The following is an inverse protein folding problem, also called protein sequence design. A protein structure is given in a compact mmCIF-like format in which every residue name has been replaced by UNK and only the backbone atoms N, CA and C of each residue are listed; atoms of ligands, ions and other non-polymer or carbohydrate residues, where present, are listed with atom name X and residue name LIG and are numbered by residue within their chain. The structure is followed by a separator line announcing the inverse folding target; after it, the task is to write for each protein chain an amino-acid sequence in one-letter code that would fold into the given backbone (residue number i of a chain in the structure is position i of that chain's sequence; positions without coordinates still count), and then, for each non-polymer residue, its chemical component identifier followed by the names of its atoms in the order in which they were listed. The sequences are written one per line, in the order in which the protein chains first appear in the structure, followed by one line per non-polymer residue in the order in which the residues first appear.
data_IF_940936199994
#
_entry.id   IF_940936199994
#
_cell.length_a   1.000
_cell.length_b   1.000
_cell.length_c   1.000
_cell.angle_alpha   90.00
_cell.angle_beta   90.00
_cell.angle_gamma   90.00
#
_symmetry.space_group_name_H-M   'P 1'
#
loop_
_entity.id
_entity.type
_entity.pdbx_description
1 polymer ?
#
# COMPACT_ATOMS: atom_id res chain seq x y z
N UNK A 1 -14.87 -3.81 -62.93
CA UNK A 1 -16.02 -5.01 -63.04
C UNK A 1 -15.65 -5.49 -61.67
N UNK A 2 -17.22 -5.60 -61.25
CA UNK A 2 -17.84 -6.59 -60.08
C UNK A 2 -16.77 -6.94 -59.18
N UNK A 3 -17.12 -6.59 -57.88
CA UNK A 3 -18.58 -6.93 -56.98
C UNK A 3 -18.64 -8.03 -55.75
N UNK A 4 -18.54 -7.61 -54.57
CA UNK A 4 -19.40 -8.38 -53.95
C UNK A 4 -18.99 -9.89 -53.22
N UNK A 5 -19.28 -9.73 -51.95
CA UNK A 5 -18.98 -11.02 -50.70
C UNK A 5 -19.46 -10.81 -49.57
N UNK A 6 -20.45 -9.74 -48.85
CA UNK A 6 -20.43 -9.84 -47.13
C UNK A 6 -21.63 -10.56 -47.13
N UNK A 7 -21.68 -12.15 -46.55
CA UNK A 7 -22.37 -12.74 -46.48
C UNK A 7 -22.96 -12.61 -44.89
N UNK A 8 -24.29 -12.19 -45.06
CA UNK A 8 -25.27 -12.16 -43.71
C UNK A 8 -25.93 -13.15 -43.91
N UNK A 9 -26.43 -13.97 -42.89
CA UNK A 9 -27.71 -15.05 -42.62
C UNK A 9 -26.88 -16.37 -41.67
N UNK A 10 -27.57 -16.06 -40.57
CA UNK A 10 -29.25 -16.80 -40.24
C UNK A 10 -29.12 -16.54 -38.73
N UNK A 11 -30.07 -16.15 -38.33
CA UNK A 11 -30.79 -15.86 -36.96
C UNK A 11 -31.01 -17.56 -36.24
N UNK A 12 -32.07 -17.28 -35.36
CA UNK A 12 -32.84 -18.49 -34.15
C UNK A 12 -31.96 -19.37 -33.63
N UNK A 13 -32.22 -19.87 -32.72
CA UNK A 13 -32.11 -21.16 -31.63
C UNK A 13 -32.77 -21.02 -30.44
N UNK A 14 -34.02 -20.82 -30.37
CA UNK A 14 -34.68 -20.83 -28.69
C UNK A 14 -34.48 -22.29 -28.10
N UNK A 15 -34.01 -22.16 -27.22
CA UNK A 15 -34.39 -22.98 -25.95
C UNK A 15 -33.87 -22.89 -24.35
N UNK A 16 -35.29 -22.38 -23.83
CA UNK A 16 -36.12 -22.98 -22.30
C UNK A 16 -34.96 -23.80 -21.73
N UNK A 17 -34.14 -23.58 -20.11
CA UNK A 17 -33.99 -24.88 -19.35
C UNK A 17 -32.95 -24.19 -18.15
N UNK A 18 -33.24 -24.29 -17.08
CA UNK A 18 -32.64 -24.88 -15.63
C UNK A 18 -31.76 -24.07 -15.28
N UNK A 19 -31.72 -23.74 -14.38
CA UNK A 19 -31.03 -23.00 -13.22
C UNK A 19 -29.94 -24.14 -12.47
N UNK A 20 -28.86 -23.70 -12.71
CA UNK A 20 -27.99 -24.45 -12.03
C UNK A 20 -27.72 -23.57 -10.56
N UNK A 21 -28.19 -23.63 -9.47
CA UNK A 21 -27.47 -22.96 -8.37
C UNK A 21 -26.61 -23.73 -8.12
N UNK A 22 -25.26 -23.24 -8.35
CA UNK A 22 -24.05 -23.52 -7.79
C UNK A 22 -23.60 -23.10 -6.37
N UNK A 23 -23.82 -23.86 -5.41
CA UNK A 23 -23.26 -23.70 -3.96
C UNK A 23 -21.97 -23.32 -3.99
N UNK A 24 -20.95 -22.46 -4.35
CA UNK A 24 -20.00 -22.33 -4.02
C UNK A 24 -19.62 -22.22 -2.36
N UNK A 25 -19.11 -23.35 -2.03
CA UNK A 25 -18.08 -23.77 -1.19
C UNK A 25 -17.83 -22.43 -0.40
N UNK A 26 -18.09 -21.99 0.80
CA UNK A 26 -17.38 -20.51 1.70
C UNK A 26 -15.78 -21.13 1.60
N UNK A 27 -14.64 -20.88 0.66
CA UNK A 27 -13.74 -19.84 1.52
C UNK A 27 -13.85 -18.28 1.73
N UNK A 28 -13.67 -17.94 2.74
CA UNK A 28 -13.90 -16.77 3.57
C UNK A 28 -13.06 -15.49 2.83
N UNK A 29 -13.98 -15.36 1.08
CA UNK A 29 -13.60 -14.20 0.53
C UNK A 29 -13.98 -12.76 1.18
N UNK A 30 -13.00 -12.23 2.45
CA UNK A 30 -13.71 -11.14 3.49
C UNK A 30 -14.64 -9.96 2.04
N UNK A 31 -15.73 -9.97 2.02
CA UNK A 31 -15.95 -8.66 1.16
C UNK A 31 -16.15 -7.63 1.49
N UNK A 32 -14.60 -6.94 1.07
CA UNK A 32 -14.57 -5.33 1.71
C UNK A 32 -15.47 -4.54 1.17
N UNK A 33 -16.49 -4.46 1.90
CA UNK A 33 -17.72 -3.50 1.83
C UNK A 33 -16.79 -2.42 1.87
N UNK A 34 -16.66 -1.19 0.85
CA UNK A 34 -16.40 -0.25 1.32
C UNK A 34 -17.24 0.73 2.35
N UNK A 35 -16.93 0.26 3.49
CA UNK A 35 -17.49 1.24 4.87
C UNK A 35 -17.22 2.41 4.87
N UNK A 36 -18.26 3.29 4.41
CA UNK A 36 -18.28 4.50 4.21
C UNK A 36 -18.95 4.74 5.57
N UNK A 37 -18.40 5.33 6.35
CA UNK A 37 -18.95 5.23 7.69
C UNK A 37 -17.74 5.77 8.86
N UNK A 38 -18.35 5.81 10.68
CA UNK A 38 -17.67 6.12 11.34
C UNK A 38 -16.78 4.58 11.98
N UNK A 39 -15.34 4.85 11.98
CA UNK A 39 -14.98 3.28 12.41
C UNK A 39 -15.19 3.05 13.62
N UNK A 40 -15.77 2.22 14.54
CA UNK A 40 -16.13 1.94 15.68
C UNK A 40 -15.10 1.39 16.52
N UNK A 41 -14.40 0.51 15.50
CA UNK A 41 -13.54 -0.55 16.41
C UNK A 41 -12.81 0.01 17.54
N UNK A 42 -12.24 -1.10 18.22
CA UNK A 42 -10.80 -0.31 18.91
C UNK A 42 -9.84 -0.30 18.52
N UNK A 43 -9.71 -1.37 17.35
CA UNK A 43 -8.52 -1.43 16.68
C UNK A 43 -8.79 -1.20 15.11
N UNK A 44 -7.59 -1.47 14.45
CA UNK A 44 -7.46 -1.08 12.88
C UNK A 44 -7.63 -2.15 12.31
N UNK A 45 -8.09 -2.16 11.23
CA UNK A 45 -8.20 -3.20 10.28
C UNK A 45 -6.41 -3.98 9.85
N UNK A 46 -5.59 -4.12 10.29
CA UNK A 46 -4.07 -4.63 10.76
C UNK A 46 -3.63 -5.10 12.06
N UNK A 47 -4.88 -4.71 12.77
CA UNK A 47 -4.81 -5.54 14.12
C UNK A 47 -3.84 -4.22 15.57
N UNK A 48 -3.99 -3.41 15.15
CA UNK A 48 -3.24 -1.93 15.81
C UNK A 48 -4.44 -1.50 16.71
N UNK A 49 -4.19 -1.58 18.03
CA UNK A 49 -5.09 -0.52 18.67
C UNK A 49 -5.13 0.90 18.59
N UNK A 50 -6.44 1.90 18.20
CA UNK A 50 -6.21 3.17 18.12
C UNK A 50 -5.34 3.59 18.96
N UNK A 51 -4.89 5.28 18.74
CA UNK A 51 -4.35 5.94 19.22
C UNK A 51 -5.33 7.13 19.57
N UNK A 52 -5.64 7.50 21.13
CA UNK A 52 -5.88 8.94 21.25
C UNK A 52 -4.91 10.41 20.52
N UNK A 53 -3.42 9.93 20.55
CA UNK A 53 -2.69 10.70 20.24
C UNK A 53 -1.21 10.26 19.73
N UNK A 54 -0.60 10.71 18.84
CA UNK A 54 0.14 10.21 18.24
C UNK A 54 1.82 11.29 18.39
N UNK A 55 2.92 10.23 18.61
CA UNK A 55 3.82 11.40 18.27
C UNK A 55 3.97 11.98 17.24
N UNK A 56 4.82 12.73 17.06
CA UNK A 56 5.27 13.62 15.59
C UNK A 56 7.00 13.09 15.71
N UNK A 57 7.18 12.94 14.70
CA UNK A 57 8.47 11.89 14.21
C UNK A 57 9.25 12.98 12.88
N UNK A 58 10.33 13.37 12.82
CA UNK A 58 11.14 13.73 11.71
C UNK A 58 11.67 13.08 10.84
N UNK A 59 10.91 13.35 9.36
CA UNK A 59 11.31 12.13 8.35
C UNK A 59 12.36 12.76 8.24
N UNK A 60 14.01 12.37 7.91
CA UNK A 60 15.36 12.76 8.05
C UNK A 60 15.60 12.75 6.51
N UNK A 61 16.54 13.85 6.65
CA UNK A 61 16.60 14.52 5.00
C UNK A 61 15.73 15.65 4.60
N UNK A 62 14.04 15.54 5.02
CA UNK A 62 13.27 16.57 4.36
C UNK A 62 13.11 17.49 5.31
N UNK A 63 12.98 17.42 6.42
CA UNK A 63 12.66 18.57 7.75
C UNK A 63 10.74 18.21 7.69
N UNK A 64 10.70 17.12 7.15
CA UNK A 64 8.82 17.18 7.46
C UNK A 64 8.63 16.34 8.66
N UNK A 65 7.50 16.61 9.30
CA UNK A 65 6.99 15.92 10.55
C UNK A 65 5.78 15.08 10.63
N UNK A 66 5.73 13.89 10.81
CA UNK A 66 4.64 12.77 10.95
C UNK A 66 4.53 12.60 11.20
N UNK A 67 3.00 12.23 12.20
CA UNK A 67 2.69 11.14 13.47
C UNK A 67 2.19 10.12 13.62
N UNK A 68 3.05 8.90 13.74
CA UNK A 68 2.82 7.74 13.77
C UNK A 68 2.61 7.15 15.58
N UNK A 69 2.28 5.59 14.91
CA UNK A 69 2.28 4.59 16.48
C UNK A 69 4.01 4.40 16.41
N UNK A 70 4.46 4.22 17.92
CA UNK A 70 5.89 4.50 18.77
C UNK A 70 6.53 3.04 17.93
N UNK A 71 7.62 2.38 18.08
CA UNK A 71 8.48 1.70 18.07
C UNK A 71 8.58 1.15 16.73
N UNK A 72 8.77 -0.34 16.12
CA UNK A 72 8.66 -0.46 15.33
C UNK A 72 7.89 0.04 14.08
N UNK A 73 6.65 0.23 14.12
CA UNK A 73 6.06 0.81 13.04
C UNK A 73 6.27 2.15 12.62
N UNK A 74 6.79 3.17 13.64
CA UNK A 74 7.29 4.75 13.31
C UNK A 74 9.13 4.31 12.45
N UNK A 75 9.36 3.28 13.32
CA UNK A 75 10.72 3.17 12.29
C UNK A 75 10.87 2.65 11.13
N UNK A 76 10.06 1.41 10.63
CA UNK A 76 9.97 1.20 8.91
C UNK A 76 8.92 2.30 8.56
N UNK A 77 7.79 2.66 8.76
CA UNK A 77 7.18 4.15 7.82
C UNK A 77 8.27 5.07 7.66
N UNK A 78 8.94 5.60 8.28
CA UNK A 78 10.01 6.61 8.69
C UNK A 78 11.05 6.48 7.37
N UNK A 79 11.40 5.51 7.59
CA UNK A 79 12.47 4.67 6.67
C UNK A 79 11.74 4.42 5.09
N UNK A 80 10.37 4.02 4.94
CA UNK A 80 9.69 4.43 3.49
C UNK A 80 9.58 5.87 3.08
N UNK A 81 9.35 6.59 3.91
CA UNK A 81 8.86 8.15 3.83
C UNK A 81 10.17 8.95 3.26
N UNK A 82 11.88 8.20 3.94
CA UNK A 82 12.63 8.91 3.35
C UNK A 82 13.45 8.26 2.16
N UNK A 83 12.90 7.35 2.06
CA UNK A 83 13.35 6.35 1.31
C UNK A 83 13.00 7.33 -0.12
N UNK A 84 11.37 7.45 -0.54
CA UNK A 84 10.77 8.04 -0.96
C UNK A 84 11.24 9.79 -1.27
N UNK A 85 11.81 10.41 0.12
CA UNK A 85 12.07 11.65 -0.65
C UNK A 85 13.20 12.22 -1.29
N UNK A 86 13.85 10.64 -1.12
CA UNK A 86 15.99 10.89 -1.78
C UNK A 86 15.33 10.41 -3.24
N UNK A 87 14.78 9.31 -3.21
CA UNK A 87 14.78 8.31 -4.28
C UNK A 87 13.60 8.25 -5.89
N UNK A 88 12.37 9.38 -4.91
CA UNK A 88 11.30 9.30 -5.78
C UNK A 88 10.96 10.68 -5.78
N UNK A 89 10.62 11.77 -5.12
CA UNK A 89 10.53 13.24 -4.69
C UNK A 89 11.09 13.81 -3.72
N UNK A 90 11.29 15.03 -3.96
CA UNK A 90 11.70 15.28 -2.07
C UNK A 90 10.09 16.00 -1.81
N UNK A 91 9.76 15.62 -0.30
CA UNK A 91 8.49 16.14 0.44
C UNK A 91 8.60 17.43 1.00
N UNK A 92 7.39 18.19 0.43
CA UNK A 92 7.59 19.45 1.47
C UNK A 92 6.24 19.53 2.39
N UNK A 93 6.36 20.68 3.07
CA UNK A 93 4.84 21.26 4.01
C UNK A 93 3.63 20.27 2.88
N UNK A 94 2.90 19.81 3.92
CA UNK A 94 1.73 19.29 3.72
C UNK A 94 1.99 17.70 2.72
N UNK A 95 2.91 17.66 2.28
CA UNK A 95 3.33 15.86 1.62
C UNK A 95 2.89 15.18 2.35
N UNK A 96 2.80 14.81 3.52
CA UNK A 96 2.92 13.78 4.34
C UNK A 96 1.91 13.78 5.19
N UNK A 97 0.81 12.21 5.33
CA UNK A 97 -0.48 12.50 6.32
C UNK A 97 -0.11 11.03 6.94
N UNK A 98 0.15 11.00 8.32
CA UNK A 98 -0.09 9.74 9.16
C UNK A 98 -0.97 9.82 10.49
N UNK A 99 -1.10 9.70 11.25
CA UNK A 99 -2.18 9.51 12.22
C UNK A 99 -3.17 10.89 11.98
N UNK A 100 -4.43 10.78 12.49
CA UNK A 100 -5.52 10.88 12.10
C UNK A 100 -6.62 10.64 13.44
N UNK A 101 -7.37 11.44 14.10
CA UNK A 101 -8.40 11.56 15.32
C UNK A 101 -9.41 11.05 14.19
N UNK A 102 -9.83 11.84 12.75
CA UNK A 102 -10.43 11.66 12.23
C UNK A 102 -11.38 10.36 11.85
N UNK A 103 -12.13 9.67 12.68
CA UNK A 103 -12.88 8.31 12.49
C UNK A 103 -13.71 8.33 11.61
N UNK A 104 -14.14 9.11 10.59
CA UNK A 104 -14.45 8.77 8.86
C UNK A 104 -13.88 8.33 8.13
N UNK A 105 -13.85 6.66 7.82
CA UNK A 105 -13.50 6.03 6.56
C UNK A 105 -14.17 5.80 5.75
N UNK A 106 -14.03 5.38 4.19
CA UNK A 106 -14.24 5.20 3.06
C UNK A 106 -13.65 3.69 2.66
N UNK A 107 -12.42 3.48 2.90
CA UNK A 107 -12.15 2.34 2.75
C UNK A 107 -11.71 2.08 4.18
N UNK A 108 -11.43 0.54 4.32
CA UNK A 108 -11.45 -0.18 5.20
C UNK A 108 -9.44 0.25 6.18
N UNK A 109 -8.63 0.46 5.02
CA UNK A 109 -7.22 0.60 5.40
C UNK A 109 -6.80 2.11 5.90
N UNK A 110 -8.14 2.66 5.70
CA UNK A 110 -7.97 4.18 6.18
C UNK A 110 -8.40 4.15 8.01
N UNK A 111 -8.81 2.86 8.32
CA UNK A 111 -8.67 2.28 9.71
C UNK A 111 -7.27 2.80 10.27
N UNK A 112 -6.27 1.96 9.67
CA UNK A 112 -4.43 2.03 9.97
C UNK A 112 -4.02 2.99 10.39
N UNK A 113 -4.72 4.60 9.30
CA UNK A 113 -3.90 6.22 10.00
C UNK A 113 -4.40 6.17 11.72
N UNK A 114 -5.78 5.52 12.01
CA UNK A 114 -6.41 5.85 13.35
C UNK A 114 -5.62 5.79 14.61
N UNK A 115 -4.60 4.15 14.46
CA UNK A 115 -4.22 3.55 14.92
C UNK A 115 -2.42 4.22 14.61
N UNK A 116 -2.23 5.34 13.85
CA UNK A 116 -0.65 5.33 13.47
C UNK A 116 0.36 4.55 12.75
N UNK A 117 -0.53 3.40 12.30
CA UNK A 117 0.22 2.15 11.68
C UNK A 117 0.43 2.37 10.16
N UNK A 118 0.05 3.32 9.37
CA UNK A 118 0.09 3.74 8.46
C UNK A 118 0.05 5.28 7.84
N UNK A 119 1.03 5.35 6.45
CA UNK A 119 1.23 6.72 5.87
C UNK A 119 0.73 7.06 4.42
N UNK A 120 -0.05 8.13 4.32
CA UNK A 120 0.31 8.48 3.17
C UNK A 120 0.84 9.75 2.69
N UNK A 121 2.13 9.44 1.31
CA UNK A 121 3.15 10.31 0.95
C UNK A 121 2.24 10.55 -0.33
N UNK A 122 2.00 12.25 -0.61
CA UNK A 122 1.69 13.30 -1.33
C UNK A 122 0.05 12.57 -2.10
N UNK A 123 -0.55 12.81 -0.76
CA UNK A 123 -2.00 11.95 -1.27
C UNK A 123 -2.73 12.75 -2.26
N UNK A 124 -2.79 13.98 -2.05
CA UNK A 124 -3.13 14.97 -3.16
C UNK A 124 -2.63 14.57 -4.80
N UNK A 125 -1.45 14.11 -5.24
CA UNK A 125 -0.91 13.73 -5.89
C UNK A 125 -1.13 12.22 -6.97
N UNK A 126 -1.45 11.73 -5.23
CA UNK A 126 -2.19 10.30 -5.74
C UNK A 126 -3.70 9.45 -5.00
N UNK A 127 -4.24 10.11 -5.38
CA UNK A 127 -5.79 10.20 -4.74
C UNK A 127 -6.45 8.85 -4.64
N UNK A 128 -7.08 8.24 -3.96
CA UNK A 128 -8.05 6.72 -4.19
C UNK A 128 -8.51 6.49 -5.25
N UNK A 129 -8.29 5.21 -6.04
CA UNK A 129 -8.96 5.28 -7.09
C UNK A 129 -8.22 5.44 -8.39
N UNK A 130 -7.18 5.92 -7.93
CA UNK A 130 -6.15 6.47 -9.15
C UNK A 130 -5.06 5.15 -9.11
N UNK A 131 -4.42 5.07 -10.42
CA UNK A 131 -2.87 4.25 -10.49
C UNK A 131 -2.46 4.85 -11.86
N UNK A 132 -1.34 4.21 -11.70
CA UNK A 132 -0.69 5.24 -13.22
C UNK A 132 -0.12 6.24 -12.85
N UNK A 133 -0.25 6.91 -11.54
CA UNK A 133 0.66 8.34 -11.25
C UNK A 133 1.95 8.56 -10.53
N UNK A 134 2.48 7.25 -10.47
CA UNK A 134 4.45 7.21 -10.74
C UNK A 134 4.82 6.72 -11.93
N UNK A 135 5.83 7.01 -12.57
CA UNK A 135 6.57 7.33 -13.54
C UNK A 135 7.34 5.19 -13.41
N UNK A 136 7.37 4.64 -14.46
CA UNK A 136 8.18 3.25 -14.13
C UNK A 136 9.63 3.12 -13.43
N UNK A 137 9.83 4.35 -13.55
CA UNK A 137 11.43 4.38 -12.92
C UNK A 137 10.89 4.63 -11.20
N UNK A 138 10.15 5.22 -10.67
CA UNK A 138 9.68 5.14 -9.61
C UNK A 138 9.04 4.35 -8.88
N UNK A 139 8.38 3.84 -9.92
CA UNK A 139 7.19 1.96 -9.51
C UNK A 139 8.86 0.83 -9.37
N UNK A 140 10.11 1.19 -9.70
CA UNK A 140 11.18 -0.08 -9.36
C UNK A 140 11.60 0.46 -8.17
N UNK A 141 12.04 1.79 -7.40
CA UNK A 141 11.72 2.22 -5.91
C UNK A 141 11.25 1.82 -5.07
N UNK A 142 9.93 2.03 -5.37
CA UNK A 142 8.55 1.46 -4.98
C UNK A 142 8.71 0.24 -4.36
N UNK A 143 9.24 -1.02 -5.68
CA UNK A 143 9.35 -2.59 -5.59
C UNK A 143 10.30 -2.53 -4.23
N UNK A 144 11.52 -2.13 -5.30
CA UNK A 144 12.68 -2.36 -4.18
C UNK A 144 12.18 -2.16 -2.81
N UNK A 145 11.61 -0.79 -2.24
CA UNK A 145 11.32 -0.54 -0.96
C UNK A 145 10.60 -1.98 -0.68
N UNK A 146 9.51 -2.18 -1.01
CA UNK A 146 8.69 -3.29 -0.60
C UNK A 146 9.50 -4.69 -0.03
N UNK A 147 10.06 -5.18 -1.43
CA UNK A 147 11.25 -6.48 -0.63
C UNK A 147 12.36 -6.36 -0.13
N UNK A 148 12.96 -5.08 0.33
CA UNK A 148 13.74 -4.77 1.57
C UNK A 148 13.24 -4.95 2.41
N UNK A 149 12.09 -4.78 2.63
CA UNK A 149 11.18 -4.97 3.82
C UNK A 149 10.74 -6.44 4.36
N UNK A 150 10.88 -7.15 3.14
CA UNK A 150 10.38 -8.34 3.51
C UNK A 150 8.84 -8.63 3.92
N UNK A 151 7.70 -7.74 2.98
CA UNK A 151 6.38 -7.78 3.34
C UNK A 151 6.06 -7.49 4.83
N UNK A 152 6.57 -6.78 5.26
CA UNK A 152 6.39 -5.93 6.37
C UNK A 152 5.47 -5.54 6.25
N UNK A 153 5.69 -4.36 5.36
CA UNK A 153 5.17 -2.87 4.31
C UNK A 153 4.01 -3.74 3.51
N UNK A 154 3.04 -3.15 3.18
CA UNK A 154 1.80 -3.13 1.92
C UNK A 154 1.56 -1.91 1.43
N UNK A 155 1.83 -1.91 -0.19
CA UNK A 155 1.41 -0.22 -0.66
C UNK A 155 -0.28 -0.40 -1.69
N UNK A 156 -0.14 1.11 -1.13
CA UNK A 156 -1.57 1.27 -1.70
C UNK A 156 -2.08 0.68 -3.12
N UNK A 157 -0.74 0.85 -4.20
CA UNK A 157 -1.20 0.74 -5.71
C UNK A 157 -1.37 -0.39 -5.96
N UNK A 158 -1.24 -1.62 -5.03
CA UNK A 158 -1.68 -2.81 -5.12
C UNK A 158 -2.76 -3.01 -4.57
N UNK A 159 -3.62 -2.37 -3.95
CA UNK A 159 -5.23 -2.94 -3.55
C UNK A 159 -6.16 -2.61 -4.55
N UNK A 160 -6.85 -3.68 -4.68
CA UNK A 160 -8.14 -3.80 -5.43
C UNK A 160 -8.55 -2.45 -5.82
N UNK A 161 -8.89 -1.42 -5.39
CA UNK A 161 -9.04 0.37 -4.94
C UNK A 161 -7.53 0.91 -4.74
N UNK A 162 -7.03 1.27 -5.84
CA UNK A 162 -5.62 1.37 -5.67
C UNK A 162 -5.61 2.72 -4.97
N UNK A 163 -4.83 2.88 -4.04
CA UNK A 163 -3.82 4.02 -3.55
C UNK A 163 -2.05 4.48 -3.44
N UNK A 164 -1.92 5.20 -4.12
CA UNK A 164 -0.52 4.87 -4.73
C UNK A 164 0.22 5.94 -3.40
N UNK A 165 -0.61 6.47 -2.91
CA UNK A 165 0.43 7.81 -1.63
C UNK A 165 0.18 6.68 -0.38
N UNK A 166 -0.27 4.84 -0.67
CA UNK A 166 -0.55 4.67 1.10
C UNK A 166 0.64 3.23 1.30
N UNK A 167 1.41 3.48 2.09
CA UNK A 167 1.43 2.14 2.77
C UNK A 167 1.21 2.09 4.22
N UNK A 168 1.26 0.38 4.46
CA UNK A 168 0.91 0.30 6.02
C UNK A 168 1.72 -0.99 6.13
N UNK A 169 1.44 -0.91 7.54
CA UNK A 169 2.25 -2.28 8.63
C UNK A 169 1.02 -2.87 7.93
N UNK A 170 1.45 -4.31 7.66
CA UNK A 170 0.76 -5.67 7.96
C UNK A 170 0.69 -6.19 8.68
N UNK A 171 1.27 -6.33 9.51
CA UNK A 171 2.04 -7.67 10.64
C UNK A 171 1.17 -6.56 12.00
N UNK A 172 0.43 -7.68 12.72
CA UNK A 172 -0.08 -7.43 14.23
C UNK A 172 1.45 -6.46 14.47
N UNK A 173 1.20 -6.20 16.39
CA UNK A 173 2.17 -5.41 17.07
C UNK A 173 3.18 -6.71 17.68
N UNK A 174 4.21 -6.40 18.03
CA UNK A 174 5.22 -7.77 18.44
C UNK A 174 5.76 -8.98 17.31
N UNK A 175 4.98 -8.67 16.21
CA UNK A 175 5.38 -9.95 15.39
C UNK A 175 6.92 -10.22 15.34
N UNK A 176 7.59 -10.89 15.20
CA UNK A 176 9.40 -11.39 15.35
C UNK A 176 9.80 -10.44 13.90
N UNK A 177 8.91 -10.75 12.68
CA UNK A 177 9.60 -10.11 11.65
C UNK A 177 9.37 -9.04 11.54
N UNK A 178 8.34 -8.03 12.06
CA UNK A 178 8.31 -6.88 11.87
C UNK A 178 9.24 -5.81 12.96
N UNK A 179 9.47 -6.73 14.45
CA UNK A 179 11.04 -6.26 14.90
C UNK A 179 12.78 -6.83 14.26
N UNK A 180 12.22 -7.62 13.62
CA UNK A 180 13.44 -7.97 12.99
C UNK A 180 14.01 -6.76 11.82
N UNK A 181 13.04 -6.25 11.24
CA UNK A 181 12.84 -5.30 10.14
C UNK A 181 13.19 -3.70 10.61
N UNK A 182 12.61 -3.59 12.16
CA UNK A 182 12.82 -2.83 12.43
C UNK A 182 14.44 -2.35 12.99
N UNK A 183 14.69 -3.59 13.41
CA UNK A 183 16.51 -3.54 13.97
C UNK A 183 17.11 -3.36 12.80
N UNK A 184 16.78 -4.35 11.52
CA UNK A 184 17.35 -4.02 10.44
C UNK A 184 18.12 -2.88 9.98
N UNK A 185 16.88 -2.20 9.72
CA UNK A 185 16.92 -0.36 10.11
C UNK A 185 18.15 0.46 10.87
N UNK A 186 17.82 0.12 12.11
CA UNK A 186 18.31 1.07 13.08
C UNK A 186 20.01 0.82 13.08
N UNK A 187 20.18 -0.73 12.66
CA UNK A 187 21.92 -0.97 12.34
C UNK A 187 22.53 -0.72 11.56
N UNK A 188 21.82 -0.18 10.39
CA UNK A 188 22.45 0.65 9.36
C UNK A 188 23.29 1.61 10.07
N UNK A 189 24.41 1.89 9.94
CA UNK A 189 24.78 3.16 9.93
C UNK A 189 24.15 4.33 8.71
N UNK A 190 24.14 5.54 9.02
CA UNK A 190 23.73 6.71 8.17
C UNK A 190 24.73 6.45 6.80
N UNK A 191 24.64 5.44 6.21
CA UNK A 191 24.98 5.51 4.82
C UNK A 191 23.74 5.13 3.90
N UNK A 192 22.65 5.61 4.61
CA UNK A 192 21.49 4.42 4.17
C UNK A 192 19.99 5.44 3.65
N UNK A 193 20.02 5.93 3.07
CA UNK A 193 19.11 6.81 1.66
C UNK A 193 19.44 7.50 0.64
N UNK A 194 19.09 6.87 -0.32
CA UNK A 194 19.69 7.87 -1.56
C UNK A 194 20.79 7.57 -1.73
N UNK A 195 21.89 6.73 -1.25
CA UNK A 195 23.16 5.86 -1.83
C UNK A 195 22.28 4.29 -2.28
N UNK A 196 21.11 3.87 -2.32
CA UNK A 196 20.91 3.04 -2.72
C UNK A 196 19.96 3.26 -4.25
N UNK A 197 21.21 2.07 -5.04
CA UNK A 197 20.64 1.94 -5.92
C UNK A 197 19.83 0.61 -6.30
N UNK A 198 18.30 1.14 -6.26
CA UNK A 198 17.17 0.37 -6.94
C UNK A 198 16.90 0.03 -8.08
N UNK A 199 18.15 0.37 -8.92
CA UNK A 199 18.36 -0.45 -10.61
C UNK A 199 19.27 -1.24 -10.35
N UNK A 200 20.03 -1.76 -9.33
CA UNK A 200 21.27 -2.65 -9.12
C UNK A 200 20.52 -3.93 -9.47
N UNK A 201 20.94 -5.05 -10.47
CA UNK A 201 20.22 -6.00 -10.93
C UNK A 201 20.20 -6.74 -9.94
N UNK A 202 20.87 -7.06 -8.58
CA UNK A 202 20.43 -8.10 -7.52
C UNK A 202 19.04 -7.73 -7.17
N UNK A 203 19.37 -6.09 -6.93
CA UNK A 203 18.23 -5.92 -6.09
C UNK A 203 16.89 -5.47 -6.88
N UNK A 204 16.80 -5.17 -8.41
CA UNK A 204 15.84 -5.66 -8.66
C UNK A 204 15.28 -7.06 -9.70
N UNK A 205 16.06 -8.01 -9.47
CA UNK A 205 15.86 -9.81 -9.31
C UNK A 205 15.21 -9.96 -8.01
N UNK A 206 15.40 -9.38 -6.55
CA UNK A 206 15.04 -9.73 -5.65
C UNK A 206 13.61 -9.23 -5.46
N UNK A 207 13.41 -7.78 -6.30
CA UNK A 207 12.06 -7.23 -5.74
C UNK A 207 11.52 -7.78 -7.07
N UNK A 208 11.53 -8.54 -8.18
CA UNK A 208 10.64 -9.15 -9.01
C UNK A 208 10.52 -10.80 -8.30
N UNK A 209 11.39 -11.41 -7.55
CA UNK A 209 10.73 -12.45 -7.13
C UNK A 209 9.78 -12.19 -5.81
N UNK A 210 9.98 -11.21 -5.41
CA UNK A 210 9.37 -10.95 -3.90
C UNK A 210 7.78 -10.46 -4.38
N UNK A 211 7.79 -9.86 -5.59
CA UNK A 211 6.36 -9.71 -6.27
C UNK A 211 5.60 -10.85 -6.35
N UNK A 212 6.56 -12.02 -7.22
CA UNK A 212 5.81 -13.12 -7.72
C UNK A 212 4.98 -13.95 -6.65
N UNK A 213 5.87 -13.78 -5.33
CA UNK A 213 5.47 -14.45 -4.16
C UNK A 213 4.46 -13.97 -3.61
N UNK A 214 3.64 -12.95 -3.68
CA UNK A 214 2.93 -11.84 -2.80
C UNK A 214 1.71 -11.77 -3.82
N UNK A 215 1.99 -11.57 -5.44
CA UNK A 215 0.63 -11.45 -6.40
C UNK A 215 -0.39 -12.38 -6.29
#
# INVERSE_FOLDING_TARGET
MNLIGLSRRRFLGAGSGIAAATALVGFGAGQASAVTGTWSDPESTNGWRLLEKAPGFVIEGSGQVVSLAEGDAATILLYVARRFHYEIDSLRAGDVHGWTVDRKVTEPYESNYLSGSAIAIRPVWYPVGAKGNLYPNELIVIRDILAELDGVVAWGGDFKKPKESHFEIVLKPGHPRLKGVARKISGTTNDGAGTIDAFDPIRRNAARAFERRTS
#
